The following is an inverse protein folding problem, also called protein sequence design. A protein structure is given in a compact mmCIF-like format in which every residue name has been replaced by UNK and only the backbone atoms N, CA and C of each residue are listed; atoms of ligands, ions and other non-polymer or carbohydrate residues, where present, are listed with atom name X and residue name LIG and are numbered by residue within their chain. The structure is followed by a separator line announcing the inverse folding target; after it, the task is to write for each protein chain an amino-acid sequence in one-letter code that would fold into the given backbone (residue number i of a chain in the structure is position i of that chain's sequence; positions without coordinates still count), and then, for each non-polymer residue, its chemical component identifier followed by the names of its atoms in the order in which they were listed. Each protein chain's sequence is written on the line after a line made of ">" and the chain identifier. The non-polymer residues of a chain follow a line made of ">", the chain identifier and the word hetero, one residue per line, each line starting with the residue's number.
data_IF_933363003170
#
_entry.id   IF_933363003170
#
_cell.length_a   1.000
_cell.length_b   1.000
_cell.length_c   1.000
_cell.angle_alpha   90.00
_cell.angle_beta   90.00
_cell.angle_gamma   90.00
#
_symmetry.space_group_name_H-M   'P 1'
#
loop_
_entity.id
_entity.type
_entity.pdbx_description
1 polymer ?
#
# COMPACT_ATOMS: atom_id res chain seq x y z
N UNK A 1 3.56 -4.65 -26.77
CA UNK A 1 4.61 -3.19 -26.96
C UNK A 1 5.97 -3.24 -26.54
N UNK A 2 6.62 -3.83 -25.94
CA UNK A 2 8.31 -3.13 -26.32
C UNK A 2 8.58 -4.39 -27.57
N UNK A 3 8.34 -5.63 -27.97
CA UNK A 3 8.86 -6.70 -28.58
C UNK A 3 8.23 -6.51 -29.99
N UNK A 4 7.04 -5.71 -30.42
CA UNK A 4 6.41 -4.99 -31.75
C UNK A 4 6.79 -3.37 -31.72
N UNK A 5 8.14 -3.27 -31.19
CA UNK A 5 8.34 -1.73 -31.39
C UNK A 5 7.64 -0.54 -31.44
N UNK A 6 6.40 -0.41 -30.54
CA UNK A 6 5.10 0.59 -30.03
C UNK A 6 5.76 0.90 -28.76
N UNK A 7 6.95 0.64 -28.24
CA UNK A 7 7.26 1.53 -27.09
C UNK A 7 8.92 0.89 -26.71
N UNK A 8 9.64 2.48 -26.63
CA UNK A 8 10.75 2.06 -26.31
C UNK A 8 11.01 1.42 -24.50
N UNK A 9 10.35 1.88 -23.88
CA UNK A 9 10.59 1.68 -22.59
C UNK A 9 9.71 1.23 -21.62
N UNK A 10 9.45 0.12 -20.74
CA UNK A 10 8.64 -0.09 -19.91
C UNK A 10 9.14 0.33 -18.36
N UNK A 11 8.13 0.60 -17.68
CA UNK A 11 8.29 0.77 -16.44
C UNK A 11 7.49 -0.44 -15.31
N UNK A 12 7.73 -0.67 -14.61
CA UNK A 12 6.91 -1.89 -13.61
C UNK A 12 7.55 -2.65 -12.23
N UNK A 13 6.99 -2.92 -11.79
CA UNK A 13 7.24 -4.03 -10.30
C UNK A 13 8.12 -5.46 -10.39
N UNK A 14 7.57 -5.92 -11.92
CA UNK A 14 8.04 -7.17 -12.22
C UNK A 14 8.90 -7.04 -12.94
N UNK A 15 10.19 -7.74 -12.98
CA UNK A 15 10.73 -8.09 -14.34
C UNK A 15 10.34 -8.56 -15.52
N UNK A 16 10.68 -8.41 -16.62
CA UNK A 16 9.98 -8.94 -18.06
C UNK A 16 10.77 -10.22 -18.46
N UNK A 17 10.62 -11.38 -18.15
CA UNK A 17 11.42 -12.02 -18.49
C UNK A 17 11.53 -12.90 -20.07
N UNK A 18 11.90 -12.02 -21.00
CA UNK A 18 12.06 -12.68 -22.31
C UNK A 18 13.73 -12.04 -22.91
N UNK A 19 14.24 -12.60 -23.53
CA UNK A 19 15.46 -13.18 -24.22
C UNK A 19 16.17 -11.59 -25.12
N UNK A 20 15.02 -10.42 -25.70
CA UNK A 20 14.99 -9.61 -26.07
C UNK A 20 15.08 -8.25 -25.06
N UNK A 21 14.43 -8.38 -23.70
CA UNK A 21 14.65 -7.12 -23.42
C UNK A 21 14.86 -7.68 -22.02
N UNK A 22 15.99 -6.13 -22.36
CA UNK A 22 17.11 -6.07 -20.81
C UNK A 22 16.11 -5.28 -19.95
N UNK A 23 16.16 -5.85 -18.46
CA UNK A 23 15.64 -5.10 -17.06
C UNK A 23 17.32 -4.61 -16.59
N UNK A 24 16.43 -3.76 -15.79
CA UNK A 24 17.29 -2.56 -15.20
C UNK A 24 16.38 -2.27 -14.10
N UNK A 25 17.04 -2.79 -12.64
CA UNK A 25 16.79 -2.08 -11.39
C UNK A 25 16.90 -0.76 -11.21
N UNK A 26 15.85 0.12 -11.03
CA UNK A 26 15.98 1.32 -10.83
C UNK A 26 15.93 1.90 -9.43
N UNK A 27 14.69 1.20 -8.86
CA UNK A 27 15.12 1.25 -7.04
C UNK A 27 14.47 0.21 -6.69
N UNK A 28 14.57 0.28 -5.22
CA UNK A 28 14.13 -0.99 -4.28
C UNK A 28 13.17 -0.16 -2.87
N UNK A 29 11.98 -0.57 -3.31
CA UNK A 29 10.99 -0.03 -2.48
C UNK A 29 10.69 -1.51 -1.17
N UNK A 30 11.42 -1.33 -0.34
CA UNK A 30 11.52 -1.88 0.62
C UNK A 30 11.03 -1.64 1.75
N UNK A 31 10.75 0.04 2.74
CA UNK A 31 10.42 0.05 3.45
C UNK A 31 8.89 0.75 3.09
N UNK A 32 7.65 0.49 4.09
CA UNK A 32 6.96 0.44 4.16
C UNK A 32 6.14 1.33 5.33
N UNK A 33 4.97 1.87 5.17
CA UNK A 33 4.09 2.81 6.38
C UNK A 33 2.86 2.36 6.20
N UNK A 34 2.14 2.33 7.29
CA UNK A 34 0.85 2.61 7.52
C UNK A 34 0.57 4.24 6.81
N UNK A 35 -0.50 4.62 6.56
CA UNK A 35 -0.95 5.99 6.20
C UNK A 35 -2.85 5.89 6.79
N UNK A 36 -3.29 7.01 7.20
CA UNK A 36 -4.37 7.37 7.37
C UNK A 36 -4.57 8.72 6.86
N UNK A 37 -6.07 9.02 7.03
CA UNK A 37 -6.06 10.91 6.75
C UNK A 37 -6.41 11.22 7.94
N UNK A 38 -6.05 13.02 7.78
CA UNK A 38 -5.63 13.58 8.84
C UNK A 38 -7.03 13.66 9.60
N UNK A 39 -7.97 13.47 9.47
CA UNK A 39 -9.60 13.11 9.70
C UNK A 39 -9.76 11.88 10.81
N UNK A 40 -8.86 10.58 10.62
CA UNK A 40 -9.01 9.18 11.08
C UNK A 40 -8.66 9.75 12.62
N UNK A 41 -9.48 9.10 13.54
CA UNK A 41 -8.90 8.89 15.34
C UNK A 41 -7.67 8.16 15.21
N UNK A 42 -6.94 7.90 14.19
CA UNK A 42 -5.60 7.01 14.35
C UNK A 42 -4.20 8.13 14.22
N UNK A 43 -4.98 9.70 13.88
CA UNK A 43 -3.84 10.86 13.30
C UNK A 43 -3.14 10.79 14.66
N UNK A 44 -3.69 11.02 15.79
CA UNK A 44 -3.22 11.70 17.24
C UNK A 44 -2.58 10.56 17.96
N UNK A 45 -2.25 9.31 17.37
CA UNK A 45 -1.19 8.36 18.02
C UNK A 45 0.08 8.50 17.42
N UNK A 46 1.07 8.82 18.14
CA UNK A 46 2.62 8.45 17.99
C UNK A 46 3.21 7.27 17.10
N UNK A 47 2.25 6.15 17.51
CA UNK A 47 2.87 4.86 16.77
C UNK A 47 1.33 4.00 16.63
N UNK A 48 0.87 3.22 15.93
CA UNK A 48 0.02 2.54 15.14
C UNK A 48 0.50 1.12 15.63
N UNK A 49 0.03 0.66 17.15
CA UNK A 49 -0.27 -0.93 16.84
C UNK A 49 -0.78 -1.77 16.20
N UNK A 50 -0.18 -3.33 16.13
CA UNK A 50 -0.98 -4.05 15.55
C UNK A 50 -2.70 -4.50 15.64
N UNK A 51 -3.14 -3.94 16.80
CA UNK A 51 -4.28 -3.93 17.27
C UNK A 51 -5.25 -2.96 16.78
N UNK A 52 -4.52 -1.46 16.69
CA UNK A 52 -4.70 -0.71 15.81
C UNK A 52 -5.26 -0.57 14.32
N UNK A 53 -3.86 -1.20 14.02
CA UNK A 53 -4.15 -1.33 12.18
C UNK A 53 -5.17 -2.49 12.30
N UNK A 54 -5.32 -3.62 12.99
CA UNK A 54 -6.17 -4.78 12.32
C UNK A 54 -7.52 -4.35 12.17
N UNK A 55 -8.13 -3.35 13.55
CA UNK A 55 -9.13 -2.34 13.70
C UNK A 55 -9.66 -1.50 12.57
N UNK A 56 -8.47 -0.99 12.25
CA UNK A 56 -9.02 -0.15 10.98
C UNK A 56 -9.26 -0.88 9.76
N UNK A 57 -10.50 -0.06 8.97
CA UNK A 57 -10.58 -0.53 7.84
C UNK A 57 -9.77 0.01 6.59
N UNK A 58 -9.32 -1.36 5.47
CA UNK A 58 -8.04 -0.89 4.61
C UNK A 58 -8.62 -0.50 3.56
N UNK A 59 -8.01 0.17 2.86
CA UNK A 59 -7.94 0.39 1.42
C UNK A 59 -6.66 -0.02 0.96
N UNK A 60 -7.06 -1.21 -0.06
CA UNK A 60 -5.88 -1.80 -0.18
C UNK A 60 -5.41 -1.61 -1.78
N UNK A 61 -4.14 -1.37 -2.06
CA UNK A 61 -3.89 -1.53 -3.53
C UNK A 61 -3.77 -2.60 -4.38
N UNK A 62 -4.57 -2.84 -5.40
CA UNK A 62 -4.85 -4.33 -5.62
C UNK A 62 -4.86 -4.42 -7.34
N UNK A 63 -3.19 -4.13 -7.36
CA UNK A 63 -3.00 -4.64 -8.96
C UNK A 63 -2.68 -6.58 -9.28
N UNK A 64 -2.66 -7.07 -10.31
CA UNK A 64 -2.37 -8.04 -10.38
C UNK A 64 -1.02 -8.59 -10.24
N UNK A 65 0.02 -7.72 -9.98
CA UNK A 65 0.81 -7.37 -10.06
C UNK A 65 1.44 -7.45 -8.63
N UNK A 66 0.58 -7.18 -7.43
CA UNK A 66 1.03 -7.35 -6.20
C UNK A 66 0.19 -8.50 -4.75
N UNK A 67 -0.75 -8.89 -5.83
CA UNK A 67 -1.71 -9.58 -5.29
C UNK A 67 -0.89 -10.92 -3.91
N UNK A 68 0.53 -11.20 -4.25
CA UNK A 68 1.38 -11.71 -3.21
C UNK A 68 1.88 -11.14 -1.86
N UNK A 69 1.91 -9.77 -2.35
CA UNK A 69 2.56 -9.51 -1.37
C UNK A 69 1.49 -8.96 0.15
N UNK A 70 0.12 -8.26 -0.23
CA UNK A 70 -0.91 -8.49 0.08
C UNK A 70 -1.88 -9.18 0.36
N UNK A 71 -1.38 -10.75 1.02
CA UNK A 71 -1.91 -11.80 0.81
C UNK A 71 -2.55 -11.50 2.33
N UNK A 72 -4.18 -12.07 2.00
CA UNK A 72 -5.03 -11.34 3.03
C UNK A 72 -5.25 -12.40 4.03
N UNK A 73 -4.23 -13.20 4.55
CA UNK A 73 -4.33 -13.74 5.46
C UNK A 73 -2.90 -14.55 6.10
N UNK A 74 -2.50 -13.91 6.84
CA UNK A 74 -1.64 -14.05 8.15
C UNK A 74 -1.86 -14.88 9.08
N UNK A 75 -2.82 -15.76 9.58
CA UNK A 75 -3.16 -16.20 10.28
C UNK A 75 -2.56 -16.02 11.94
N UNK A 76 -2.08 -14.98 12.38
CA UNK A 76 -1.11 -14.38 13.28
C UNK A 76 -1.35 -14.95 14.81
N UNK A 77 -2.57 -15.25 14.78
CA UNK A 77 -3.35 -15.46 16.14
C UNK A 77 -4.02 -16.38 16.40
N UNK A 78 -4.34 -17.98 16.88
CA UNK A 78 -5.37 -19.01 17.03
C UNK A 78 -6.69 -18.43 17.50
N UNK A 79 -7.67 -19.06 16.99
CA UNK A 79 -9.08 -18.80 16.73
C UNK A 79 -10.10 -18.34 17.97
N UNK A 80 -9.01 -18.28 18.86
CA UNK A 80 -9.65 -18.04 20.16
C UNK A 80 -9.24 -16.45 20.73
N UNK A 81 -8.05 -15.44 19.87
CA UNK A 81 -7.79 -13.76 20.49
C UNK A 81 -8.94 -12.95 19.90
N UNK A 82 -9.64 -12.15 20.61
CA UNK A 82 -10.87 -11.04 19.98
C UNK A 82 -9.87 -10.31 18.32
N UNK A 83 -8.68 -11.07 18.06
CA UNK A 83 -8.14 -10.23 17.28
C UNK A 83 -7.36 -11.42 16.54
N UNK A 84 -7.88 -11.57 14.83
CA UNK A 84 -7.66 -13.11 14.05
C UNK A 84 -6.84 -12.61 13.49
N UNK A 85 -6.01 -11.22 13.42
CA UNK A 85 -4.76 -10.81 12.41
C UNK A 85 -5.23 -11.08 11.01
N UNK A 86 -6.79 -10.87 10.60
CA UNK A 86 -7.34 -10.98 9.77
C UNK A 86 -7.75 -9.24 8.93
N UNK A 87 -7.27 -8.28 7.94
CA UNK A 87 -7.50 -6.93 7.66
C UNK A 87 -8.71 -7.22 7.22
N UNK A 88 -9.62 -6.13 7.79
CA UNK A 88 -10.86 -5.22 7.00
C UNK A 88 -10.86 -4.98 5.60
N UNK A 89 -11.24 -5.30 4.56
CA UNK A 89 -11.26 -4.63 3.79
C UNK A 89 -12.31 -3.90 3.30
N UNK A 90 -12.23 -2.23 3.27
CA UNK A 90 -13.11 -1.63 3.03
C UNK A 90 -13.16 -1.17 1.52
N UNK A 91 -11.90 -1.22 1.23
CA UNK A 91 -11.97 -0.29 -0.50
C UNK A 91 -10.78 -1.03 -1.00
N UNK A 92 -10.78 -1.73 -2.47
CA UNK A 92 -9.33 -1.77 -3.65
C UNK A 92 -9.57 -1.42 -4.87
N UNK A 93 -8.24 -1.38 -5.37
CA UNK A 93 -8.27 -0.63 -6.38
C UNK A 93 -6.91 -0.75 -6.90
N UNK A 94 -6.72 -0.88 -8.54
CA UNK A 94 -5.11 -0.75 -8.81
C UNK A 94 -4.55 0.60 -9.35
N UNK A 95 -5.25 1.41 -9.12
CA UNK A 95 -4.87 3.31 -8.87
C UNK A 95 -4.43 3.75 -7.66
N UNK A 96 -3.10 4.17 -7.52
CA UNK A 96 -2.52 4.71 -6.21
C UNK A 96 -3.75 5.92 -5.75
N UNK A 97 -3.68 6.57 -6.92
CA UNK A 97 -4.88 7.77 -6.69
C UNK A 97 -6.14 7.52 -6.07
N UNK A 98 -6.17 6.82 -6.52
CA UNK A 98 -8.01 6.14 -6.07
C UNK A 98 -7.78 5.67 -4.53
N UNK A 99 -6.45 4.62 -4.14
CA UNK A 99 -6.17 4.29 -2.50
C UNK A 99 -6.27 5.70 -1.71
N UNK A 100 -5.30 6.50 -1.61
CA UNK A 100 -4.65 7.74 -1.66
C UNK A 100 -6.02 8.64 -1.05
N UNK A 101 -7.20 9.16 -2.61
CA UNK A 101 -8.11 9.85 -2.28
C UNK A 101 -9.38 9.15 -1.51
N UNK A 102 -9.49 7.67 -0.87
CA UNK A 102 -10.07 6.82 -0.42
C UNK A 102 -9.49 7.36 1.37
N UNK A 103 -8.58 7.04 1.61
CA UNK A 103 -7.46 6.98 3.07
C UNK A 103 -7.69 8.55 3.52
N UNK A 104 -7.70 9.67 2.41
CA UNK A 104 -7.48 10.94 2.60
C UNK A 104 -9.30 11.53 3.59
N UNK A 105 -9.97 10.81 2.59
CA UNK A 105 -11.46 10.85 2.91
C UNK A 105 -12.28 10.00 3.65
N UNK A 106 -12.07 9.09 4.50
CA UNK A 106 -12.36 8.38 5.26
C UNK A 106 -11.56 8.04 6.51
N UNK A 107 -11.60 6.94 7.30
CA UNK A 107 -10.92 6.48 8.53
C UNK A 107 -10.19 5.60 8.19
N UNK A 108 -10.38 5.15 7.53
CA UNK A 108 -9.92 3.80 6.60
C UNK A 108 -7.89 4.20 6.35
N UNK A 109 -7.16 3.21 6.80
CA UNK A 109 -5.75 2.91 6.74
C UNK A 109 -5.74 2.33 5.36
N UNK A 110 -4.27 2.66 4.84
CA UNK A 110 -3.59 1.76 3.72
C UNK A 110 -1.84 1.99 4.11
N UNK A 111 -1.62 0.18 3.98
CA UNK A 111 0.10 0.63 3.36
C UNK A 111 0.73 0.86 2.49
N UNK A 112 1.90 1.43 2.47
CA UNK A 112 2.19 1.86 1.12
C UNK A 112 4.20 1.93 0.98
N UNK A 113 4.78 2.18 0.42
CA UNK A 113 6.18 2.58 0.13
C UNK A 113 6.57 4.06 0.87
N UNK A 114 7.14 4.10 1.55
CA UNK A 114 7.66 5.36 2.24
C UNK A 114 7.65 6.37 1.34
N UNK A 115 8.71 6.02 0.34
CA UNK A 115 8.54 7.43 -0.79
C UNK A 115 7.54 7.20 -1.50
N UNK A 116 6.80 6.66 -2.06
CA UNK A 116 5.53 6.65 -2.40
C UNK A 116 4.59 7.83 -1.15
N UNK A 117 4.34 7.34 -0.58
CA UNK A 117 3.52 8.26 0.77
C UNK A 117 3.97 9.61 0.96
N UNK A 118 5.26 9.66 1.11
CA UNK A 118 6.10 10.48 1.00
C UNK A 118 5.72 11.47 -0.13
N UNK A 119 5.63 11.71 -1.63
CA UNK A 119 5.65 11.85 -2.94
C UNK A 119 3.94 12.41 -2.80
N UNK A 120 2.71 11.60 -2.21
CA UNK A 120 1.63 12.20 -2.12
C UNK A 120 1.37 12.93 -1.13
N UNK A 121 2.14 13.21 0.26
CA UNK A 121 1.80 14.29 1.28
C UNK A 121 2.46 15.62 0.85
N UNK A 122 4.00 15.26 0.21
CA UNK A 122 4.77 16.59 0.19
C UNK A 122 4.67 17.00 -1.09
N UNK A 123 4.30 16.61 -1.99
CA UNK A 123 4.74 16.92 -3.47
C UNK A 123 2.94 17.04 -4.24
N UNK A 124 1.97 16.13 -3.89
CA UNK A 124 0.73 16.65 -3.85
C UNK A 124 -0.27 16.98 -2.76
N UNK A 125 -0.06 17.34 -2.18
CA UNK A 125 -0.53 17.73 -0.67
C UNK A 125 -1.69 17.13 -0.47
N UNK A 126 -1.48 15.69 -0.33
CA UNK A 126 -2.37 14.89 0.19
C UNK A 126 -2.83 15.15 2.04
N UNK A 127 -3.96 14.90 2.26
CA UNK A 127 -4.03 15.54 3.59
C UNK A 127 -3.98 13.96 4.56
N UNK A 128 -2.60 13.31 4.31
CA UNK A 128 -2.21 12.00 5.20
C UNK A 128 -1.01 12.20 5.93
N UNK A 129 -1.10 11.40 7.14
CA UNK A 129 0.16 11.03 8.06
C UNK A 129 0.27 9.59 8.24
N UNK A 130 2.05 9.79 7.66
CA UNK A 130 2.70 8.56 8.02
C UNK A 130 2.90 8.26 9.62
N UNK A 131 2.73 6.52 9.56
CA UNK A 131 2.36 6.29 10.84
C UNK A 131 3.34 5.10 10.72
N UNK A 132 4.62 5.07 11.83
CA UNK A 132 5.46 3.57 11.75
C UNK A 132 4.55 2.93 12.63
N UNK A 133 4.71 1.47 12.40
CA UNK A 133 4.44 0.39 13.46
C UNK A 133 5.50 0.08 14.64
N UNK A 134 5.00 -0.13 15.46
CA UNK A 134 6.13 -0.46 16.97
C UNK A 134 6.07 -2.15 16.64
#
# INVERSE_FOLDING_TARGET
>A
MLTHGYTDVIMGIVEINNEMIESYPIDNLSDFVCICGEKSPLVGLEQISLYNFYAARHAVYHSDMFSSFAADAIDLFKNSAPYTGRREIGYHSDSLFGIMGVVEKSDMVAILPRKIAAYFRDVRRYNIKNNTYA
#
